data_IF_511094881596
#
_entry.id   IF_511094881596
#
_cell.length_a   1.000
_cell.length_b   1.000
_cell.length_c   1.000
_cell.angle_alpha   90.00
_cell.angle_beta   90.00
_cell.angle_gamma   90.00
#
_symmetry.space_group_name_H-M   'P 1'
#
loop_
_entity.id
_entity.type
_entity.pdbx_description
1 polymer ?
#
# COMPACT_ATOMS: atom_id res chain seq x y z
N UNK A 1 15.36 -1.34 17.86
CA UNK A 1 14.07 -1.20 17.00
C UNK A 1 13.47 -2.88 17.32
N UNK A 2 11.84 -3.08 17.48
CA UNK A 2 11.77 -4.40 17.36
C UNK A 2 11.41 -4.85 15.74
N UNK A 3 11.38 -6.26 15.67
CA UNK A 3 11.34 -6.30 14.57
C UNK A 3 10.11 -7.46 14.16
N UNK A 4 9.04 -8.22 13.99
CA UNK A 4 8.28 -8.72 13.40
C UNK A 4 8.50 -9.71 11.87
N UNK A 5 7.74 -10.78 11.64
CA UNK A 5 7.42 -11.38 10.30
C UNK A 5 6.64 -10.76 9.40
N UNK A 6 6.66 -10.36 8.29
CA UNK A 6 5.63 -9.97 7.22
C UNK A 6 5.03 -11.11 6.79
N UNK A 7 3.72 -11.27 7.87
CA UNK A 7 2.59 -12.16 7.41
C UNK A 7 3.24 -13.63 8.10
N UNK A 8 2.97 -14.21 6.74
CA UNK A 8 3.57 -15.73 6.46
C UNK A 8 5.40 -15.94 5.76
N UNK A 9 5.55 -14.26 5.37
CA UNK A 9 7.26 -14.60 5.25
C UNK A 9 8.27 -14.60 5.86
N UNK A 10 9.24 -15.24 5.39
CA UNK A 10 10.85 -14.72 5.90
C UNK A 10 11.47 -13.45 5.96
N UNK A 11 10.87 -12.30 5.69
CA UNK A 11 11.08 -11.10 6.00
C UNK A 11 10.97 -10.57 6.87
N UNK A 12 11.82 -10.01 7.77
CA UNK A 12 11.71 -9.48 9.15
C UNK A 12 11.83 -7.65 8.46
N UNK A 13 10.11 -7.00 9.37
CA UNK A 13 10.03 -5.73 9.52
C UNK A 13 10.30 -5.20 10.67
N UNK A 14 10.80 -4.02 10.47
CA UNK A 14 10.46 -3.19 11.88
C UNK A 14 9.12 -2.86 11.91
N UNK A 15 8.85 -2.94 13.33
CA UNK A 15 7.12 -2.88 13.58
C UNK A 15 6.46 -1.01 13.58
N UNK A 16 7.72 -0.24 13.56
CA UNK A 16 7.57 1.29 12.78
C UNK A 16 7.77 0.70 11.21
N UNK A 17 6.47 1.26 10.72
CA UNK A 17 6.82 1.59 9.00
C UNK A 17 7.12 3.19 8.55
N UNK A 18 8.04 3.86 8.23
CA UNK A 18 7.91 4.50 7.61
C UNK A 18 6.61 5.18 6.62
N UNK A 19 6.14 5.85 6.77
CA UNK A 19 4.71 6.41 5.67
C UNK A 19 5.41 7.44 5.15
N UNK A 20 5.58 7.87 3.47
CA UNK A 20 6.14 8.59 2.93
C UNK A 20 5.02 9.38 2.06
N UNK A 21 3.83 9.34 2.25
CA UNK A 21 2.91 9.79 1.34
C UNK A 21 2.92 11.44 1.07
N UNK A 22 3.93 12.43 2.01
CA UNK A 22 3.60 13.71 2.12
C UNK A 22 5.09 14.36 1.18
N UNK A 23 5.62 13.59 1.30
CA UNK A 23 7.21 13.69 -0.31
C UNK A 23 6.62 14.44 -1.53
N UNK A 24 7.22 15.24 -1.54
CA UNK A 24 7.06 16.16 -2.63
C UNK A 24 5.93 17.03 -2.90
N UNK A 25 5.28 16.99 -1.56
CA UNK A 25 3.93 17.87 -1.40
C UNK A 25 4.28 19.24 0.17
N UNK A 26 3.89 17.75 0.62
CA UNK A 26 3.84 18.77 2.41
C UNK A 26 5.52 19.02 2.90
N UNK A 27 6.25 17.86 1.98
CA UNK A 27 7.79 17.95 2.65
C UNK A 27 8.30 17.81 1.37
N UNK A 28 9.71 18.66 1.69
CA UNK A 28 10.83 18.79 0.27
C UNK A 28 11.10 17.22 -0.11
N UNK A 29 12.16 17.31 -1.38
CA UNK A 29 13.07 16.29 -1.41
C UNK A 29 14.21 16.02 -0.10
N UNK A 30 14.67 17.49 0.56
CA UNK A 30 15.42 17.25 1.16
C UNK A 30 14.93 16.65 2.85
N UNK A 31 13.77 16.89 2.94
CA UNK A 31 12.89 16.71 4.34
C UNK A 31 12.60 14.64 4.08
N UNK A 32 12.39 14.85 2.85
CA UNK A 32 12.63 13.23 2.93
C UNK A 32 13.62 12.28 2.68
N UNK A 33 14.68 13.29 2.49
CA UNK A 33 16.23 12.22 3.19
C UNK A 33 15.95 11.94 4.00
N UNK A 34 16.15 13.37 4.62
CA UNK A 34 16.39 13.74 6.54
C UNK A 34 15.62 12.30 7.21
N UNK A 35 14.38 12.46 6.47
CA UNK A 35 13.53 11.64 7.40
C UNK A 35 14.13 9.75 7.21
N UNK A 36 14.50 9.64 6.02
CA UNK A 36 14.54 8.33 5.52
C UNK A 36 15.99 8.08 6.52
N UNK A 37 17.48 8.77 6.24
CA UNK A 37 18.33 8.54 6.68
C UNK A 37 18.06 7.90 7.87
N UNK A 38 17.13 9.48 8.57
CA UNK A 38 17.14 8.98 10.58
C UNK A 38 16.24 7.90 10.68
N UNK A 39 15.48 7.79 9.98
CA UNK A 39 14.79 6.04 10.02
C UNK A 39 15.07 4.75 10.39
N UNK A 40 16.46 5.14 9.06
CA UNK A 40 17.52 3.51 9.15
C UNK A 40 18.22 3.76 10.20
N UNK A 41 18.80 4.76 10.31
CA UNK A 41 19.67 4.79 11.81
C UNK A 41 19.17 4.33 13.02
N UNK A 42 17.48 4.88 13.16
CA UNK A 42 17.17 4.23 14.01
C UNK A 42 16.95 2.76 14.11
N UNK A 43 17.29 2.17 13.00
CA UNK A 43 16.81 0.57 12.35
C UNK A 43 15.65 0.08 12.13
N UNK A 44 14.62 1.30 11.55
CA UNK A 44 13.32 1.41 10.52
C UNK A 44 13.69 1.23 9.18
N UNK A 45 13.34 -0.25 8.73
CA UNK A 45 13.70 -0.79 7.40
C UNK A 45 12.35 -0.96 7.02
N UNK A 46 11.27 -0.45 6.73
CA UNK A 46 10.43 -0.76 6.45
C UNK A 46 9.52 0.64 5.82
N UNK A 47 9.27 0.90 4.46
CA UNK A 47 9.22 1.71 3.90
C UNK A 47 7.62 1.88 2.99
N UNK A 48 7.02 2.63 3.24
CA UNK A 48 5.56 2.64 2.77
C UNK A 48 5.17 4.02 1.48
N UNK A 49 5.23 3.44 0.31
CA UNK A 49 4.83 4.80 -0.67
C UNK A 49 4.02 3.96 -1.31
N UNK A 50 3.17 4.59 -2.27
CA UNK A 50 2.38 4.71 -3.82
C UNK A 50 2.25 5.38 -4.83
N UNK A 51 1.96 4.47 -5.96
CA UNK A 51 2.06 5.15 -6.99
C UNK A 51 1.19 6.32 -7.00
N UNK A 52 0.15 6.74 -6.33
CA UNK A 52 -0.37 7.81 -6.49
C UNK A 52 0.17 9.22 -5.50
N UNK A 53 0.87 8.75 -4.95
CA UNK A 53 1.82 9.50 -3.78
C UNK A 53 2.42 10.91 -4.87
N UNK A 54 2.24 12.00 -3.74
CA UNK A 54 2.11 12.30 -2.70
C UNK A 54 0.42 12.70 -2.85
N UNK A 55 -0.15 12.94 -1.39
CA UNK A 55 -1.30 13.33 -1.04
C UNK A 55 -1.20 14.56 -0.28
N UNK A 56 -2.27 15.28 -1.07
CA UNK A 56 -3.67 14.58 -1.66
C UNK A 56 -3.12 15.01 -3.55
N UNK A 57 -3.48 13.68 -4.10
CA UNK A 57 -3.12 13.27 -5.51
C UNK A 57 -3.35 14.61 -6.32
N UNK A 58 -2.12 14.96 -7.16
CA UNK A 58 -2.68 16.18 -8.20
C UNK A 58 -1.18 15.81 -9.57
N UNK A 59 -1.63 16.14 -10.36
CA UNK A 59 -1.00 15.93 -11.50
C UNK A 59 0.45 16.40 -11.42
N UNK A 60 0.54 17.20 -10.56
CA UNK A 60 1.66 18.15 -10.35
C UNK A 60 3.13 17.31 -9.69
N UNK A 61 2.15 16.42 -8.93
CA UNK A 61 2.61 15.74 -7.72
C UNK A 61 2.38 14.58 -7.49
N UNK A 62 2.04 14.14 -8.82
CA UNK A 62 1.74 12.67 -8.61
C UNK A 62 3.07 12.05 -8.93
N UNK A 63 3.22 10.81 -8.27
CA UNK A 63 4.41 9.85 -8.48
C UNK A 63 6.02 10.68 -7.74
N UNK A 64 6.07 11.85 -7.32
CA UNK A 64 7.00 12.50 -6.94
C UNK A 64 7.19 11.67 -5.40
N UNK A 65 6.58 10.90 -4.83
CA UNK A 65 7.21 10.53 -3.31
C UNK A 65 8.09 9.21 -4.14
N UNK A 66 7.66 8.66 -5.26
CA UNK A 66 8.74 7.35 -5.38
C UNK A 66 9.97 7.77 -6.22
N UNK A 67 10.27 9.23 -6.74
CA UNK A 67 11.26 9.57 -7.62
C UNK A 67 11.88 9.86 -6.69
N UNK A 68 11.14 10.77 -4.94
CA UNK A 68 12.68 11.17 -4.43
C UNK A 68 12.94 10.22 -3.59
N UNK A 69 12.14 8.92 -3.41
CA UNK A 69 12.27 7.56 -2.49
C UNK A 69 14.22 6.80 -3.93
N UNK A 70 13.45 7.02 -5.32
CA UNK A 70 14.02 6.40 -6.00
C UNK A 70 15.69 7.44 -6.12
N UNK A 71 15.32 8.51 -5.96
CA UNK A 71 17.28 9.48 -5.91
C UNK A 71 17.84 9.08 -4.90
N UNK A 72 17.11 9.18 -3.71
CA UNK A 72 17.43 8.60 -2.18
C UNK A 72 18.45 7.45 -2.22
N UNK A 73 17.76 6.19 -3.15
CA UNK A 73 18.33 5.23 -3.27
C UNK A 73 19.50 5.04 -4.01
N UNK A 74 19.70 5.66 -5.10
CA UNK A 74 20.71 5.96 -6.25
C UNK A 74 22.04 6.59 -5.54
N UNK A 75 21.48 7.77 -4.92
CA UNK A 75 22.49 8.51 -3.80
C UNK A 75 23.47 7.61 -3.13
N UNK A 76 22.61 6.87 -2.24
CA UNK A 76 23.08 6.52 -1.02
C UNK A 76 23.27 4.65 -1.15
N UNK A 77 23.01 4.33 -1.93
CA UNK A 77 23.38 2.57 -2.61
C UNK A 77 22.92 1.69 -1.52
N UNK A 78 21.62 1.96 -0.92
CA UNK A 78 21.16 1.33 0.17
C UNK A 78 19.50 0.61 0.09
N UNK A 79 19.33 0.79 -1.18
CA UNK A 79 18.32 -0.30 -1.79
C UNK A 79 17.91 -1.42 -0.97
N UNK A 80 19.22 -2.43 -0.73
CA UNK A 80 19.02 -3.77 -0.39
C UNK A 80 19.09 -3.73 1.32
N UNK A 81 19.02 -2.40 1.83
CA UNK A 81 18.80 -2.22 3.36
C UNK A 81 17.60 -1.64 3.95
N UNK A 82 16.85 -1.50 2.81
CA UNK A 82 14.71 -0.74 3.24
C UNK A 82 13.82 -2.12 2.27
N UNK A 83 13.46 -2.83 3.12
CA UNK A 83 11.89 -3.34 2.90
C UNK A 83 10.87 -2.61 2.44
N UNK A 84 10.95 -2.49 1.06
CA UNK A 84 9.79 -1.18 0.28
C UNK A 84 8.47 -1.74 0.07
N UNK A 85 7.52 -1.13 0.22
CA UNK A 85 6.38 -1.16 0.24
C UNK A 85 5.71 -0.26 -1.12
N UNK A 86 5.07 -0.89 -1.84
CA UNK A 86 4.31 0.58 -2.94
C UNK A 86 3.28 -0.01 -3.60
N UNK A 87 2.05 0.66 -3.91
CA UNK A 87 0.42 0.27 -3.95
C UNK A 87 0.06 0.80 -5.01
N UNK A 88 -0.90 -0.22 -5.73
CA UNK A 88 -1.56 -0.04 -7.75
C UNK A 88 -2.73 0.76 -6.80
N UNK A 89 -3.19 2.02 -7.43
CA UNK A 89 -4.56 2.51 -7.76
C UNK A 89 -5.37 1.83 -8.46
N UNK A 90 -6.39 2.15 -7.66
CA UNK A 90 -8.07 1.19 -8.45
C UNK A 90 -8.75 2.64 -9.36
N UNK A 91 -9.84 1.69 -9.78
CA UNK A 91 -10.79 2.64 -9.78
C UNK A 91 -11.93 3.17 -8.60
N UNK A 92 -11.76 4.57 -9.16
CA UNK A 92 -12.71 5.19 -8.30
C UNK A 92 -13.49 6.11 -8.62
N UNK A 93 -14.36 6.44 -7.74
CA UNK A 93 -15.46 8.05 -8.53
C UNK A 93 -14.89 9.28 -9.07
N UNK A 94 -14.33 9.45 -7.91
CA UNK A 94 -12.95 10.52 -9.15
C UNK A 94 -12.31 10.21 -10.63
N UNK A 95 -12.07 11.33 -11.54
CA UNK A 95 -11.45 10.78 -12.72
C UNK A 95 -9.51 10.92 -12.60
N UNK A 96 -9.06 9.72 -11.85
CA UNK A 96 -7.79 9.51 -11.77
C UNK A 96 -6.93 8.88 -13.10
N UNK A 97 -7.91 8.51 -14.07
CA UNK A 97 -6.94 7.84 -15.51
C UNK A 97 -6.33 8.68 -15.76
N UNK A 98 -5.88 10.22 -14.99
CA UNK A 98 -4.17 10.73 -15.78
C UNK A 98 -3.27 10.03 -14.94
N UNK A 99 -3.10 9.05 -13.78
CA UNK A 99 -2.24 8.21 -13.33
C UNK A 99 -1.27 7.77 -14.56
N UNK A 100 -2.36 6.83 -15.59
CA UNK A 100 -1.56 5.95 -16.39
C UNK A 100 -2.11 6.36 -17.83
N UNK A 101 -0.87 6.52 -18.75
CA UNK A 101 -1.22 6.87 -20.26
C UNK A 101 -1.98 5.85 -20.71
N UNK A 102 -3.30 6.27 -21.45
CA UNK A 102 -3.54 5.77 -22.58
C UNK A 102 -4.63 4.73 -21.63
N UNK A 103 -4.72 4.68 -20.21
CA UNK A 103 -5.75 4.10 -19.43
C UNK A 103 -7.31 4.78 -19.86
N UNK A 104 -8.30 4.17 -20.15
CA UNK A 104 -9.45 4.51 -20.26
C UNK A 104 -10.35 4.65 -18.66
N UNK A 105 -9.91 3.61 -17.38
CA UNK A 105 -9.89 3.38 -16.60
C UNK A 105 -8.97 2.30 -15.97
N UNK A 106 -9.06 2.99 -14.58
CA UNK A 106 -8.11 2.68 -13.27
C UNK A 106 -8.67 0.81 -13.18
N UNK A 107 -7.70 -0.17 -12.72
CA UNK A 107 -8.03 -1.30 -12.47
C UNK A 107 -6.88 -1.81 -12.54
N UNK A 108 -7.35 -3.63 -11.77
CA UNK A 108 -6.00 -4.59 -11.32
C UNK A 108 -6.44 -5.66 -12.44
N UNK A 109 -6.61 -5.36 -14.00
CA UNK A 109 -6.38 -6.41 -14.70
C UNK A 109 -5.17 -5.90 -15.38
N UNK A 110 -4.57 -6.95 -16.17
CA UNK A 110 -3.19 -7.00 -16.31
C UNK A 110 -2.44 -6.35 -17.13
N UNK A 111 -3.17 -5.27 -17.98
CA UNK A 111 -2.69 -3.81 -18.88
C UNK A 111 -2.00 -2.72 -17.52
N UNK A 112 -3.45 -2.65 -16.87
CA UNK A 112 -3.15 -1.23 -15.38
C UNK A 112 -1.78 -2.08 -14.84
N UNK A 113 -2.33 -3.15 -14.01
CA UNK A 113 -1.15 -3.66 -13.39
C UNK A 113 0.25 -3.37 -13.84
N UNK A 114 0.76 -4.09 -15.21
CA UNK A 114 1.74 -4.02 -15.63
C UNK A 114 2.32 -2.23 -16.11
N UNK A 115 1.62 -1.49 -16.55
CA UNK A 115 1.62 -0.10 -16.64
C UNK A 115 2.28 0.75 -15.28
N UNK A 116 1.47 0.40 -14.00
CA UNK A 116 1.61 0.70 -12.81
C UNK A 116 3.10 0.63 -12.15
N UNK A 117 3.10 -1.01 -12.49
CA UNK A 117 4.18 -1.17 -11.42
C UNK A 117 5.70 -1.47 -12.45
N UNK A 118 5.68 -0.82 -13.91
CA UNK A 118 6.58 -0.38 -14.53
C UNK A 118 6.80 0.93 -14.28
N UNK A 119 6.15 1.94 -14.59
CA UNK A 119 5.92 3.11 -14.06
C UNK A 119 6.61 3.62 -12.47
N UNK A 120 6.55 2.49 -11.59
CA UNK A 120 6.68 2.85 -10.07
C UNK A 120 8.34 2.61 -10.02
N UNK A 121 8.55 1.50 -10.55
CA UNK A 121 10.07 0.64 -10.75
C UNK A 121 11.03 1.67 -11.18
N UNK A 122 10.26 2.37 -12.41
CA UNK A 122 11.11 3.17 -12.61
C UNK A 122 11.34 4.77 -12.19
N UNK A 123 10.65 5.13 -11.48
CA UNK A 123 10.18 6.44 -10.57
C UNK A 123 11.42 5.80 -9.24
N UNK A 124 11.20 4.52 -8.80
CA UNK A 124 11.80 3.97 -7.65
C UNK A 124 12.89 3.69 -7.86
N UNK A 125 13.59 3.48 -9.23
CA UNK A 125 15.01 3.15 -9.74
C UNK A 125 15.62 2.30 -9.16
N UNK A 126 14.71 1.03 -8.92
CA UNK A 126 15.03 -0.39 -8.36
C UNK A 126 14.20 -1.41 -9.30
N UNK A 127 14.40 -2.24 -9.47
CA UNK A 127 14.23 -3.61 -10.23
C UNK A 127 12.90 -4.27 -9.48
N UNK A 128 12.80 -4.08 -8.19
CA UNK A 128 11.83 -4.94 -7.61
C UNK A 128 11.36 -4.18 -6.42
N UNK A 129 10.13 -4.47 -6.18
CA UNK A 129 8.82 -3.94 -4.90
C UNK A 129 9.19 -5.37 -3.81
N UNK A 130 9.47 -5.53 -2.85
CA UNK A 130 9.39 -6.35 -1.58
C UNK A 130 7.58 -6.42 -1.57
N UNK A 131 7.14 -5.66 -0.74
CA UNK A 131 5.33 -5.52 -1.12
C UNK A 131 4.50 -4.85 -1.95
N UNK A 132 3.71 -5.57 -2.69
CA UNK A 132 3.10 -4.66 -3.49
C UNK A 132 1.47 -4.70 -3.03
N UNK A 133 1.01 -4.22 -2.72
CA UNK A 133 -0.16 -3.83 -2.53
C UNK A 133 -1.45 -3.34 -3.50
N UNK A 134 -2.95 -3.55 -3.38
CA UNK A 134 -4.20 -3.25 -4.01
C UNK A 134 -4.28 -2.14 -3.06
N UNK A 135 -4.16 -0.47 -3.23
CA UNK A 135 -4.17 0.53 -2.55
C UNK A 135 -6.17 0.25 -2.18
N UNK A 136 -7.16 -0.03 -2.84
CA UNK A 136 -8.00 0.08 -2.55
C UNK A 136 -9.18 -0.97 -3.11
N UNK A 137 -10.12 -1.91 -2.54
CA UNK A 137 -11.23 -2.73 -3.48
C UNK A 137 -11.74 -1.64 -4.79
N UNK A 138 -11.81 -2.53 -5.69
CA UNK A 138 -12.90 -2.25 -7.06
C UNK A 138 -13.99 -1.88 -6.66
N UNK A 139 -14.89 -2.78 -5.86
CA UNK A 139 -16.08 -3.23 -5.39
C UNK A 139 -16.39 -1.66 -4.47
N UNK A 140 -17.17 -1.26 -4.92
CA UNK A 140 -18.06 -0.33 -3.86
C UNK A 140 -18.40 -0.76 -2.61
N UNK A 141 -17.77 -1.06 -1.74
CA UNK A 141 -17.35 -0.96 -0.18
C UNK A 141 -16.96 0.44 0.53
N UNK A 142 -17.42 0.47 1.95
CA UNK A 142 -16.65 1.13 2.99
C UNK A 142 -15.00 1.34 2.73
N UNK A 143 -14.79 2.28 2.92
CA UNK A 143 -13.33 2.18 2.20
C UNK A 143 -12.51 3.98 3.46
N UNK A 144 -11.29 3.86 3.22
CA UNK A 144 -10.98 4.90 4.31
C UNK A 144 -11.30 5.19 5.80
N UNK A 145 -11.82 4.62 6.22
CA UNK A 145 -12.57 4.28 7.71
C UNK A 145 -13.67 4.69 7.47
N UNK A 146 -14.58 4.78 6.57
CA UNK A 146 -16.11 4.98 6.76
C UNK A 146 -17.12 4.02 7.06
N UNK A 147 -17.97 3.79 7.55
CA UNK A 147 -18.48 2.90 8.02
C UNK A 147 -20.04 2.33 7.40
N UNK A 148 -20.51 3.13 6.62
CA UNK A 148 -21.77 3.02 5.79
C UNK A 148 -21.46 2.24 4.73
N UNK A 149 -22.10 0.81 4.88
CA UNK A 149 -21.73 -0.04 3.55
C UNK A 149 -23.44 0.16 2.42
N UNK A 150 -23.60 0.81 1.21
CA UNK A 150 -24.44 0.97 0.89
C UNK A 150 -24.69 -0.10 -0.10
N UNK A 151 -25.59 -1.33 -0.11
CA UNK A 151 -25.89 -2.37 -1.00
C UNK A 151 -26.02 -1.80 -2.90
N UNK A 152 -25.33 -2.15 -3.85
CA UNK A 152 -25.20 -1.64 -5.07
C UNK A 152 -25.79 -3.20 -5.86
N UNK A 153 -26.57 -3.37 -6.58
CA UNK A 153 -27.32 -4.14 -7.19
C UNK A 153 -26.33 -4.69 -8.27
N UNK A 154 -25.66 -3.06 -9.04
CA UNK A 154 -25.18 -2.83 -10.35
C UNK A 154 -23.30 -3.20 -10.14
N UNK A 155 -23.04 -3.22 -8.72
CA UNK A 155 -21.75 -3.30 -8.74
C UNK A 155 -21.36 -4.70 -9.24
N UNK A 156 -21.07 -4.75 -10.61
CA UNK A 156 -20.30 -5.87 -10.89
C UNK A 156 -19.22 -5.40 -11.63
N UNK A 157 -18.84 -4.34 -12.16
CA UNK A 157 -17.80 -4.15 -12.86
C UNK A 157 -16.40 -4.15 -12.57
N UNK A 158 -16.20 -5.14 -11.72
CA UNK A 158 -14.61 -5.11 -10.58
C UNK A 158 -14.15 -6.28 -11.52
N UNK A 159 -13.31 -6.64 -11.43
CA UNK A 159 -11.97 -7.30 -11.55
C UNK A 159 -12.22 -9.01 -10.60
N UNK A 160 -12.60 -9.97 -11.19
CA UNK A 160 -12.51 -11.07 -10.64
C UNK A 160 -11.34 -11.26 -9.51
N UNK A 161 -11.72 -11.68 -8.45
CA UNK A 161 -10.13 -12.17 -7.37
C UNK A 161 -9.20 -13.03 -7.90
N UNK A 162 -9.90 -13.44 -8.67
CA UNK A 162 -8.77 -15.09 -9.56
C UNK A 162 -7.84 -14.61 -10.03
N UNK A 163 -8.34 -13.65 -11.10
CA UNK A 163 -7.90 -12.75 -12.59
C UNK A 163 -7.12 -12.01 -11.56
N UNK A 164 -7.53 -10.78 -10.62
CA UNK A 164 -6.72 -9.85 -10.00
C UNK A 164 -4.87 -11.07 -9.10
N UNK A 165 -5.16 -12.06 -8.88
CA UNK A 165 -4.18 -13.22 -8.33
C UNK A 165 -3.44 -13.42 -9.20
N UNK A 166 -3.61 -13.79 -10.44
CA UNK A 166 -3.13 -14.14 -11.48
C UNK A 166 -1.92 -13.25 -11.88
N UNK A 167 -2.65 -11.97 -12.17
CA UNK A 167 -1.99 -10.77 -12.62
C UNK A 167 -0.53 -10.52 -11.32
N UNK A 168 -0.99 -10.80 -10.26
CA UNK A 168 -0.11 -10.20 -9.40
C UNK A 168 0.57 -11.74 -9.57
N UNK A 169 0.16 -12.73 -9.87
CA UNK A 169 1.66 -13.71 -9.98
C UNK A 169 2.38 -13.90 -11.12
N UNK A 170 1.87 -13.52 -12.09
CA UNK A 170 2.44 -13.09 -12.87
C UNK A 170 3.58 -12.15 -13.08
N UNK A 171 3.61 -11.08 -12.09
CA UNK A 171 4.48 -10.12 -11.75
C UNK A 171 5.78 -10.57 -10.35
N UNK A 172 5.69 -11.56 -9.68
CA UNK A 172 5.82 -12.36 -9.21
C UNK A 172 6.78 -12.73 -9.78
N UNK A 173 6.59 -14.18 -10.59
CA UNK A 173 6.85 -14.49 -11.74
C UNK A 173 8.49 -13.98 -12.26
N UNK A 174 8.02 -12.71 -12.79
CA UNK A 174 8.73 -11.86 -13.33
C UNK A 174 10.02 -11.17 -12.53
N UNK A 175 10.22 -11.61 -11.60
CA UNK A 175 10.74 -11.11 -10.47
C UNK A 175 10.27 -9.35 -9.99
N UNK A 176 9.43 -8.48 -10.21
CA UNK A 176 8.96 -7.25 -10.14
C UNK A 176 8.98 -7.01 -8.65
N UNK A 177 8.06 -8.42 -8.00
CA UNK A 177 7.62 -8.05 -6.80
C UNK A 177 8.11 -9.50 -6.07
N UNK A 178 7.83 -9.26 -4.43
CA UNK A 178 8.16 -10.30 -4.08
C UNK A 178 6.69 -10.56 -3.33
N UNK A 179 6.17 -9.97 -2.52
CA UNK A 179 4.98 -10.05 -2.13
C UNK A 179 3.67 -9.42 -2.11
N UNK A 180 2.64 -9.65 -2.08
CA UNK A 180 1.54 -8.67 -2.02
C UNK A 180 0.69 -8.73 -0.65
N UNK A 181 -0.18 -7.71 -0.65
CA UNK A 181 -0.80 -7.01 -0.04
C UNK A 181 -2.20 -6.66 -0.48
N UNK A 182 -3.52 -6.38 0.74
CA UNK A 182 -4.22 -5.46 0.96
C UNK A 182 -4.30 -3.99 1.49
N UNK A 183 -5.15 -3.70 0.71
CA UNK A 183 -5.10 -2.24 1.56
C UNK A 183 -6.47 -1.57 1.40
N UNK A 184 -7.30 -1.42 2.81
CA UNK A 184 -8.72 -0.49 2.76
C UNK A 184 -9.64 -1.57 2.55
N UNK A 185 -9.46 -2.66 2.55
CA UNK A 185 -10.06 -3.65 2.50
C UNK A 185 -11.09 -4.11 3.40
N UNK A 186 -12.12 -4.96 3.45
CA UNK A 186 -13.02 -5.34 4.21
C UNK A 186 -12.57 -6.72 4.77
N UNK A 187 -13.45 -7.59 5.65
CA UNK A 187 -13.34 -8.67 6.53
C UNK A 187 -13.23 -9.55 5.34
N UNK A 188 -14.80 -9.45 4.76
CA UNK A 188 -14.85 -10.80 3.70
C UNK A 188 -14.08 -10.24 2.44
N UNK A 189 -13.73 -9.52 2.00
CA UNK A 189 -12.61 -9.50 1.02
C UNK A 189 -11.38 -10.09 0.99
N UNK A 190 -10.68 -9.62 2.10
CA UNK A 190 -9.31 -10.37 3.05
C UNK A 190 -10.24 -12.15 2.93
N UNK A 191 -10.74 -12.40 3.59
CA UNK A 191 -10.51 -14.18 3.43
C UNK A 191 -11.00 -14.25 2.33
N UNK A 192 -11.68 -13.58 0.83
CA UNK A 192 -11.90 -13.95 -0.03
C UNK A 192 -10.73 -14.08 -0.74
N UNK A 193 -9.89 -13.08 -0.92
CA UNK A 193 -8.27 -13.12 -1.76
C UNK A 193 -7.70 -14.42 -1.12
N UNK A 194 -7.46 -14.81 0.46
CA UNK A 194 -6.73 -15.81 1.15
C UNK A 194 -7.25 -17.00 1.05
N UNK A 195 -8.85 -17.31 1.14
CA UNK A 195 -9.74 -18.35 0.20
C UNK A 195 -9.11 -19.05 -1.02
N UNK A 196 -9.66 -17.87 -2.08
CA UNK A 196 -9.24 -17.97 -3.57
C UNK A 196 -7.43 -18.34 -3.85
N UNK A 197 -6.69 -17.50 -3.30
CA UNK A 197 -5.49 -17.85 -2.82
C UNK A 197 -4.76 -19.59 -3.12
N UNK A 198 -5.40 -20.26 -1.73
CA UNK A 198 -5.78 -21.06 -1.51
C UNK A 198 -5.65 -22.45 -2.41
N UNK A 199 -7.23 -22.16 -2.66
CA UNK A 199 -7.70 -23.17 -3.78
C UNK A 199 -7.25 -23.40 -4.70
N UNK A 200 -6.78 -22.12 -5.46
CA UNK A 200 -5.95 -22.22 -6.99
C UNK A 200 -4.10 -21.95 -6.93
N UNK A 201 -4.01 -22.16 -5.93
CA UNK A 201 -2.75 -22.20 -5.57
C UNK A 201 -1.75 -20.66 -5.95
N UNK A 202 -2.43 -19.67 -5.67
CA UNK A 202 -1.79 -18.53 -6.25
C UNK A 202 -1.46 -17.63 -5.08
N UNK A 203 -0.48 -16.63 -5.18
CA UNK A 203 0.54 -15.90 -4.25
C UNK A 203 -0.91 -15.33 -2.93
N UNK A 204 -0.54 -15.71 -2.16
CA UNK A 204 -1.11 -15.51 -0.30
C UNK A 204 -0.83 -13.45 -0.09
N UNK A 205 -1.90 -13.29 0.44
CA UNK A 205 -1.89 -11.65 0.76
C UNK A 205 -1.45 -11.66 2.17
N UNK A 206 -0.25 -11.02 2.52
CA UNK A 206 0.59 -11.42 3.17
C UNK A 206 0.24 -10.00 4.70
N UNK A 207 -0.35 -8.94 4.02
CA UNK A 207 -0.79 -7.87 4.85
C UNK A 207 -2.00 -7.47 4.91
N UNK A 208 -2.81 -6.80 5.41
CA UNK A 208 -3.71 -5.26 4.82
C UNK A 208 -3.30 -4.44 6.07
N UNK A 209 -3.25 -3.00 5.15
CA UNK A 209 -3.13 -1.51 5.28
C UNK A 209 -4.34 -1.37 5.51
N UNK A 210 -5.21 -0.51 6.72
CA UNK A 210 -5.97 0.07 6.85
C UNK A 210 -5.90 1.31 7.83
N UNK A 211 -6.92 1.86 8.02
CA UNK A 211 -6.57 2.97 9.46
C UNK A 211 -7.14 1.90 10.84
N UNK A 212 -6.35 2.67 11.73
CA UNK A 212 -6.19 2.43 12.84
C UNK A 212 -5.59 3.28 13.71
N UNK A 213 -6.38 3.77 14.80
CA UNK A 213 -5.78 4.60 16.17
C UNK A 213 -6.79 4.18 17.24
N UNK A 214 -5.96 5.37 18.18
CA UNK A 214 -6.91 5.39 19.23
C UNK A 214 -8.09 5.68 19.19
N UNK A 215 -8.06 6.86 18.32
CA UNK A 215 -9.55 7.51 18.26
C UNK A 215 -10.35 6.69 16.64
N UNK A 216 -9.83 5.77 15.65
CA UNK A 216 -10.34 5.12 14.87
C UNK A 216 -10.27 3.64 14.85
N UNK A 217 -11.42 2.92 15.46
CA UNK A 217 -11.51 1.59 15.81
C UNK A 217 -12.01 0.77 14.93
N UNK A 218 -12.65 0.98 13.87
CA UNK A 218 -13.06 0.61 13.11
C UNK A 218 -12.48 -1.03 12.63
N UNK A 219 -11.73 -1.04 12.56
CA UNK A 219 -10.60 -2.60 12.66
C UNK A 219 -10.80 -3.48 13.31
N UNK A 220 -10.84 -3.43 14.92
CA UNK A 220 -11.52 -3.73 15.78
C UNK A 220 -12.80 -5.10 15.10
N UNK A 221 -13.63 -4.56 14.50
CA UNK A 221 -14.70 -5.31 14.14
C UNK A 221 -14.16 -6.40 12.94
N UNK A 222 -13.95 -7.53 13.19
CA UNK A 222 -14.13 -8.68 12.61
C UNK A 222 -12.30 -8.59 11.70
N UNK A 223 -12.16 -7.48 11.28
CA UNK A 223 -10.41 -7.26 10.96
C UNK A 223 -9.14 -7.73 11.63
N UNK A 224 -9.43 -7.46 12.72
CA UNK A 224 -8.74 -7.91 13.59
C UNK A 224 -8.00 -9.55 14.24
N UNK A 225 -9.50 -10.44 14.32
CA UNK A 225 -9.46 -11.87 14.45
C UNK A 225 -9.41 -12.11 12.76
N UNK A 226 -9.36 -11.76 11.60
CA UNK A 226 -8.82 -12.11 10.28
C UNK A 226 -7.29 -12.42 10.51
N UNK A 227 -6.88 -11.00 10.93
CA UNK A 227 -5.50 -10.27 10.79
C UNK A 227 -4.67 -11.51 11.60
N UNK A 228 -5.26 -12.12 12.89
CA UNK A 228 -4.43 -12.70 13.99
C UNK A 228 -4.65 -13.95 13.14
N UNK A 229 -5.70 -14.83 13.16
CA UNK A 229 -6.17 -15.92 12.64
C UNK A 229 -5.25 -16.47 11.48
N UNK A 230 -5.58 -16.07 10.63
CA UNK A 230 -4.62 -15.29 9.32
C UNK A 230 -3.41 -15.05 9.01
N UNK A 231 -3.13 -14.47 9.75
CA UNK A 231 -1.45 -14.35 9.48
C UNK A 231 -1.03 -13.36 8.57
N UNK A 232 -2.17 -12.12 8.51
CA UNK A 232 -2.47 -11.35 7.58
C UNK A 232 -2.43 -10.13 8.09
N UNK A 233 -1.16 -9.27 8.35
CA UNK A 233 -0.99 -8.70 9.83
C UNK A 233 -1.21 -7.21 8.71
N UNK A 234 -1.45 -6.24 10.21
CA UNK A 234 -1.96 -5.16 9.93
C UNK A 234 -0.61 -4.25 9.89
N UNK A 235 -0.84 -3.43 8.91
CA UNK A 235 0.20 -1.95 8.63
C UNK A 235 -1.05 -0.93 8.79
N UNK A 236 -1.30 -0.26 9.92
CA UNK A 236 -1.50 0.95 10.48
C UNK A 236 -1.32 1.80 10.08
N UNK A 237 -1.83 2.59 9.03
CA UNK A 237 -2.04 4.05 9.20
C UNK A 237 -2.64 5.28 9.30
N UNK A 238 -2.25 6.21 9.42
CA UNK A 238 -2.43 7.18 10.39
C UNK A 238 -2.53 7.21 12.11
N UNK A 239 -1.96 6.30 12.45
CA UNK A 239 -1.85 6.01 14.04
C UNK A 239 -2.01 6.96 14.92
N UNK A 240 -1.55 8.19 14.80
CA UNK A 240 -1.64 9.61 15.26
C UNK A 240 -2.75 10.47 14.85
N UNK A 241 -3.85 9.97 14.17
CA UNK A 241 -5.58 10.17 13.39
C UNK A 241 -4.91 11.55 13.22
N UNK A 242 -4.02 11.99 12.09
CA UNK A 242 -3.90 13.18 10.97
C UNK A 242 -3.07 14.15 12.38
N UNK A 243 -2.36 13.61 13.21
CA UNK A 243 -1.47 14.68 14.26
C UNK A 243 -2.27 14.91 15.41
N UNK A 244 -3.79 14.54 15.68
CA UNK A 244 -4.71 15.18 16.45
C UNK A 244 -4.20 14.20 17.94
N UNK A 245 -3.39 13.20 17.76
CA UNK A 245 -2.74 12.06 19.17
C UNK A 245 -1.52 12.56 19.22
N UNK A 246 -0.67 13.47 18.80
CA UNK A 246 0.89 13.79 18.71
C UNK A 246 1.36 14.63 20.19
N UNK A 247 -0.11 15.42 20.64
CA UNK A 247 0.10 16.51 21.97
C UNK A 247 0.06 17.53 21.03
N UNK A 248 -0.03 18.29 20.23
CA UNK A 248 0.57 19.11 19.57
C UNK A 248 -0.47 20.20 19.65
N UNK A 249 -1.98 19.42 20.15
CA UNK A 249 -3.15 20.69 20.48
C UNK A 249 -2.96 20.65 21.92
N UNK A 250 -2.09 19.92 22.46
CA UNK A 250 -2.56 19.86 24.37
C UNK A 250 -1.74 21.77 24.78
N UNK A 251 -2.69 22.55 25.11
CA UNK A 251 -2.48 23.71 25.64
C UNK A 251 -2.53 25.04 24.81
N UNK A 252 -2.97 24.75 23.44
CA UNK A 252 -3.99 25.46 22.57
C UNK A 252 -5.14 25.61 22.87
#
# INVERSE_FOLDING_TARGET
MKYRKLGTTDIDVSVICLGTMTFGEQNSQQDGYDQMDYALERGVNFFDTAELYAVMPRKETYGKTEEIIGNWFQQKKNRSKVILASKIASKTENDLTWIRDGAEKLGFDKKNMNAAIDASLQRLQTDYIDLYQLHWPERKVPKFGKLDFEYDPYDNEWIQIEEVLDNLNNLIKSGKIRYVGLSNETPWGVMKFLHVAKEKNLPRMMSIQNVYSLVNRVFDIANSEVSIRENCGLLAYSPLAGGRLSGKYINQ
#
